data_IF_687211633616
#
_entry.id   IF_687211633616
#
_cell.length_a   1.000
_cell.length_b   1.000
_cell.length_c   1.000
_cell.angle_alpha   90.00
_cell.angle_beta   90.00
_cell.angle_gamma   90.00
#
_symmetry.space_group_name_H-M   'P 1'
#
loop_
_entity.id
_entity.type
_entity.pdbx_description
1 polymer ?
#
# COMPACT_ATOMS: atom_id res chain seq x y z
N UNK A 1 20.15 17.39 15.58
CA UNK A 1 19.18 16.56 14.85
C UNK A 1 18.00 18.01 14.88
N UNK A 2 17.65 18.30 13.61
CA UNK A 2 16.99 18.95 12.82
C UNK A 2 15.70 18.85 13.56
N UNK A 3 14.88 19.58 14.13
CA UNK A 3 13.50 19.90 14.50
C UNK A 3 12.78 20.26 13.21
N UNK A 4 12.25 19.65 12.57
CA UNK A 4 11.20 20.12 11.49
C UNK A 4 9.81 20.61 12.01
N UNK A 5 8.89 21.43 11.88
CA UNK A 5 7.54 21.09 12.26
C UNK A 5 6.91 21.21 10.97
N UNK A 6 6.03 20.52 10.87
CA UNK A 6 4.70 19.89 10.00
C UNK A 6 3.46 20.66 10.19
N UNK A 7 2.85 21.60 9.87
CA UNK A 7 1.59 22.10 10.03
C UNK A 7 0.42 20.94 9.48
N UNK A 8 -0.39 21.07 10.01
CA UNK A 8 -1.46 19.93 9.76
C UNK A 8 -2.98 20.72 9.00
N UNK A 9 -2.66 21.26 7.45
CA UNK A 9 -3.53 22.21 7.05
C UNK A 9 -4.83 21.28 6.40
N UNK A 10 -5.85 21.62 5.84
CA UNK A 10 -6.64 21.80 5.16
C UNK A 10 -6.19 22.00 3.53
N UNK A 11 -6.59 20.93 2.73
CA UNK A 11 -6.09 21.15 1.52
C UNK A 11 -7.51 21.42 0.48
N UNK A 12 -7.57 22.82 0.06
CA UNK A 12 -9.01 22.78 -0.98
C UNK A 12 -8.65 22.81 -2.33
N UNK A 13 -7.20 22.47 -2.89
CA UNK A 13 -7.53 22.05 -4.48
C UNK A 13 -8.19 21.82 -5.11
N UNK A 14 -8.38 22.71 -6.40
CA UNK A 14 -8.86 22.15 -7.56
C UNK A 14 -8.40 21.57 -8.60
N UNK A 15 -8.89 20.95 -9.53
CA UNK A 15 -7.81 20.39 -10.68
C UNK A 15 -9.17 20.40 -11.96
N UNK A 16 -8.29 20.56 -13.19
CA UNK A 16 -9.19 20.43 -14.58
C UNK A 16 -9.42 18.44 -14.59
N UNK A 17 -10.41 18.79 -15.19
CA UNK A 17 -10.98 17.23 -15.57
C UNK A 17 -10.39 16.47 -15.51
N UNK A 18 -9.28 16.34 -16.79
CA UNK A 18 -8.17 15.55 -17.07
C UNK A 18 -7.33 15.41 -16.77
N UNK A 19 -7.08 15.94 -15.13
CA UNK A 19 -6.04 15.59 -14.57
C UNK A 19 -5.89 14.15 -13.99
N UNK A 20 -5.06 13.54 -14.51
CA UNK A 20 -4.72 11.64 -13.98
C UNK A 20 -3.90 11.71 -12.74
N UNK A 21 -3.91 12.56 -11.74
CA UNK A 21 -3.84 12.48 -10.39
C UNK A 21 -4.78 12.99 -9.46
N UNK A 22 -6.38 13.30 -10.75
CA UNK A 22 -7.53 14.00 -9.56
C UNK A 22 -7.92 12.90 -8.57
N UNK A 23 -7.64 11.60 -8.75
CA UNK A 23 -8.58 10.60 -7.91
C UNK A 23 -7.50 10.57 -6.42
N UNK A 24 -6.56 10.86 -6.78
CA UNK A 24 -5.55 10.95 -5.25
C UNK A 24 -5.66 12.85 -5.00
N UNK A 25 -5.84 13.36 -5.58
CA UNK A 25 -5.90 14.76 -4.84
C UNK A 25 -7.50 15.30 -4.52
N UNK A 26 -8.12 14.05 -4.55
CA UNK A 26 -9.84 14.09 -4.22
C UNK A 26 -9.47 13.69 -2.80
N UNK A 27 -9.10 12.20 -3.07
CA UNK A 27 -8.84 11.66 -1.44
C UNK A 27 -8.06 12.90 -0.45
N UNK A 28 -6.76 13.42 -1.14
CA UNK A 28 -6.00 14.06 0.15
C UNK A 28 -6.89 15.24 -0.01
N UNK A 29 -7.65 16.19 -0.71
CA UNK A 29 -9.28 16.97 0.08
C UNK A 29 -9.60 16.59 1.13
N UNK A 30 -10.47 15.40 0.70
CA UNK A 30 -11.38 14.97 1.45
C UNK A 30 -10.31 14.43 3.23
N UNK A 31 -9.89 14.02 3.30
CA UNK A 31 -9.00 13.54 4.24
C UNK A 31 -8.38 14.73 5.25
N UNK A 32 -8.18 15.67 4.40
CA UNK A 32 -7.23 16.95 4.80
C UNK A 32 -8.29 17.79 5.72
N UNK A 33 -9.68 17.72 5.85
CA UNK A 33 -10.57 18.19 6.43
C UNK A 33 -10.68 17.22 8.06
N UNK A 34 -10.29 16.51 8.12
CA UNK A 34 -10.79 15.09 9.10
C UNK A 34 -9.76 15.88 10.47
N UNK A 35 -10.25 16.43 11.39
CA UNK A 35 -9.27 16.55 12.38
C UNK A 35 -8.34 15.31 13.12
N UNK A 36 -7.36 14.59 12.91
CA UNK A 36 -6.73 13.27 13.55
C UNK A 36 -6.50 13.33 14.71
N UNK A 37 -6.01 15.11 15.48
CA UNK A 37 -5.74 14.81 16.64
C UNK A 37 -6.12 14.71 17.85
N UNK A 38 -7.59 14.98 17.96
CA UNK A 38 -8.70 14.79 19.14
C UNK A 38 -8.23 12.69 18.91
N UNK A 39 -8.03 11.81 18.59
CA UNK A 39 -8.06 10.54 18.40
C UNK A 39 -6.75 10.63 18.90
N UNK A 40 -5.73 10.71 18.37
CA UNK A 40 -4.80 10.63 18.96
C UNK A 40 -3.63 11.45 20.20
N UNK A 41 -4.17 12.34 20.63
CA UNK A 41 -4.22 12.88 22.16
C UNK A 41 -4.83 11.91 22.90
N UNK A 42 -6.11 11.72 22.75
CA UNK A 42 -7.05 10.17 23.51
C UNK A 42 -6.29 9.32 23.90
N UNK A 43 -5.07 8.89 22.55
CA UNK A 43 -4.78 7.59 22.08
C UNK A 43 -2.99 7.51 23.18
N UNK A 44 -2.27 8.91 23.09
CA UNK A 44 -1.59 10.03 23.99
C UNK A 44 -1.48 9.31 25.30
N UNK A 45 -2.59 10.06 25.91
CA UNK A 45 -3.07 9.69 26.94
C UNK A 45 -3.43 9.18 27.66
N UNK A 46 -4.29 7.39 26.72
CA UNK A 46 -4.20 6.11 27.49
C UNK A 46 -3.05 5.12 27.27
N UNK A 47 -2.25 5.65 26.01
CA UNK A 47 -0.76 4.34 26.60
C UNK A 47 0.20 5.34 27.30
N UNK A 48 0.16 6.71 27.78
CA UNK A 48 1.37 7.60 28.04
C UNK A 48 2.33 7.36 26.94
N UNK A 49 2.10 7.68 25.64
CA UNK A 49 3.18 8.16 24.52
C UNK A 49 2.90 9.09 24.14
N UNK A 50 4.21 10.30 24.18
CA UNK A 50 4.00 11.68 23.67
C UNK A 50 3.71 11.63 22.53
N UNK A 51 2.38 12.59 22.34
CA UNK A 51 1.79 12.61 20.68
C UNK A 51 2.81 12.70 19.58
N UNK A 52 3.97 13.37 19.34
CA UNK A 52 4.98 13.67 18.66
C UNK A 52 5.47 12.37 18.39
N UNK A 53 5.31 11.60 19.32
CA UNK A 53 6.28 10.02 18.60
C UNK A 53 5.09 9.01 18.41
N UNK A 54 4.18 9.16 18.57
CA UNK A 54 2.69 8.47 18.18
C UNK A 54 2.71 9.27 16.51
N UNK A 55 2.42 10.73 16.54
CA UNK A 55 2.69 11.13 15.05
C UNK A 55 3.52 10.38 14.09
N UNK A 56 4.83 10.57 14.58
CA UNK A 56 6.33 10.17 13.89
C UNK A 56 5.86 8.66 13.54
N UNK A 57 5.73 7.76 14.51
CA UNK A 57 5.40 6.34 14.47
C UNK A 57 4.48 6.23 12.99
N UNK A 58 3.46 6.48 12.69
CA UNK A 58 2.33 6.34 11.80
C UNK A 58 2.53 6.76 10.81
N UNK A 59 3.10 8.25 10.50
CA UNK A 59 3.92 9.03 9.44
C UNK A 59 4.86 7.82 8.97
N UNK A 60 6.00 7.48 9.53
CA UNK A 60 6.63 5.91 9.17
C UNK A 60 6.20 4.98 8.86
N UNK A 61 5.38 4.89 9.62
CA UNK A 61 4.43 3.33 8.93
C UNK A 61 4.11 3.26 8.01
N UNK A 62 3.23 4.30 7.57
CA UNK A 62 2.52 4.19 6.40
C UNK A 62 3.42 4.68 5.32
N UNK A 63 4.11 5.47 5.71
CA UNK A 63 5.17 5.80 4.52
C UNK A 63 6.08 4.74 4.19
N UNK A 64 6.68 4.21 5.13
CA UNK A 64 7.22 2.72 4.96
C UNK A 64 6.13 2.05 4.34
N UNK A 65 4.89 1.32 4.43
CA UNK A 65 3.74 0.90 4.36
C UNK A 65 4.04 0.20 2.93
N UNK A 66 4.28 1.49 1.95
CA UNK A 66 4.40 1.07 0.51
C UNK A 66 5.64 0.58 -0.33
N UNK A 67 6.71 0.80 0.61
CA UNK A 67 7.80 0.08 0.41
C UNK A 67 7.83 -1.47 0.93
N UNK A 68 6.93 -1.30 2.09
CA UNK A 68 6.73 -2.75 2.67
C UNK A 68 5.82 -3.81 2.07
N UNK A 69 5.00 -3.32 0.58
CA UNK A 69 3.98 -4.10 0.33
C UNK A 69 4.82 -4.50 -0.55
N UNK A 70 5.90 -4.17 -1.52
CA UNK A 70 7.29 -4.54 -2.42
C UNK A 70 7.90 -5.28 -2.00
N UNK A 71 8.08 -5.06 -0.44
CA UNK A 71 9.23 -5.82 -0.04
C UNK A 71 8.47 -7.37 0.55
N UNK A 72 7.72 -7.27 0.91
CA UNK A 72 7.07 -8.45 1.43
C UNK A 72 6.74 -9.23 0.08
N UNK A 73 5.60 -8.80 -1.12
CA UNK A 73 5.52 -9.22 -2.06
C UNK A 73 6.76 -9.83 -2.99
N UNK A 74 7.83 -8.88 -3.08
CA UNK A 74 8.82 -8.53 -3.58
C UNK A 74 8.80 -8.26 -5.55
N UNK A 75 9.87 -7.35 -5.68
CA UNK A 75 9.18 -6.33 -6.79
C UNK A 75 9.20 -7.31 -7.75
N UNK A 76 9.94 -8.99 -7.77
CA UNK A 76 10.10 -10.20 -8.65
C UNK A 76 8.42 -10.19 -8.82
N UNK A 77 7.56 -10.58 -8.05
CA UNK A 77 6.42 -10.84 -8.10
C UNK A 77 4.96 -9.99 -8.80
N UNK A 78 5.49 -8.99 -8.58
CA UNK A 78 4.79 -7.91 -9.17
C UNK A 78 4.86 -7.63 -10.55
N UNK A 79 6.37 -7.72 -10.88
CA UNK A 79 6.96 -7.97 -12.56
C UNK A 79 6.00 -9.11 -13.40
N UNK A 80 6.29 -9.98 -12.28
CA UNK A 80 5.60 -11.46 -13.13
C UNK A 80 4.16 -11.37 -13.93
N UNK A 81 3.55 -10.56 -12.25
CA UNK A 81 1.78 -10.13 -12.62
C UNK A 81 1.92 -9.42 -13.71
N UNK A 82 2.39 -8.49 -13.99
CA UNK A 82 2.76 -7.41 -15.11
C UNK A 82 2.41 -7.84 -16.26
N UNK A 83 3.56 -8.70 -16.46
CA UNK A 83 4.35 -9.44 -17.82
C UNK A 83 3.38 -10.12 -18.17
N UNK A 84 2.48 -10.92 -17.33
CA UNK A 84 1.85 -11.92 -17.86
C UNK A 84 -0.07 -11.11 -18.25
N UNK A 85 -0.44 -9.65 -17.50
CA UNK A 85 -1.22 -9.25 -18.58
C UNK A 85 -0.69 -8.59 -19.84
N UNK A 86 0.65 -7.94 -19.92
CA UNK A 86 0.72 -7.26 -21.12
C UNK A 86 1.14 -7.81 -22.13
N UNK A 87 1.08 -9.40 -21.81
CA UNK A 87 1.73 -10.24 -22.85
C UNK A 87 -0.03 -10.81 -23.48
N UNK A 88 -0.91 -10.82 -22.23
CA UNK A 88 -2.65 -11.35 -22.67
C UNK A 88 -3.09 -10.00 -23.36
N UNK A 89 -2.92 -8.71 -23.31
CA UNK A 89 -3.50 -7.59 -23.93
C UNK A 89 -2.43 -7.22 -25.38
N UNK A 90 -1.21 -8.27 -25.48
CA UNK A 90 -0.56 -7.11 -26.78
C UNK A 90 -1.11 -8.36 -27.97
N UNK A 91 -1.90 -9.53 -27.21
CA UNK A 91 -2.16 -10.59 -28.43
C UNK A 91 -4.11 -10.00 -28.75
N UNK A 92 -4.18 -8.88 -28.25
CA UNK A 92 -5.93 -8.46 -28.27
C UNK A 92 -6.59 -9.67 -28.83
N UNK A 93 -6.49 -10.55 -27.69
CA UNK A 93 -7.66 -12.06 -27.92
C UNK A 93 -7.89 -12.45 -26.72
N UNK A 94 -9.49 -12.81 -26.55
CA UNK A 94 -9.90 -13.40 -25.13
C UNK A 94 -9.07 -14.47 -24.54
N UNK A 95 -9.21 -15.40 -25.63
CA UNK A 95 -8.09 -16.57 -25.25
C UNK A 95 -7.02 -16.24 -24.21
N UNK A 96 -6.35 -15.37 -24.99
CA UNK A 96 -5.45 -15.26 -24.25
C UNK A 96 -5.27 -14.37 -22.95
N UNK A 97 -6.46 -13.33 -23.06
CA UNK A 97 -7.11 -12.38 -21.39
C UNK A 97 -7.37 -13.79 -20.44
N UNK A 98 -7.97 -15.16 -20.78
CA UNK A 98 -8.61 -16.08 -20.18
C UNK A 98 -7.37 -17.21 -19.55
N UNK A 99 -6.33 -17.33 -20.24
CA UNK A 99 -4.99 -17.99 -20.19
C UNK A 99 -4.24 -16.88 -18.88
N UNK A 100 -3.91 -15.81 -19.38
CA UNK A 100 -3.73 -14.94 -18.22
C UNK A 100 -4.37 -14.66 -17.02
N UNK A 101 -5.88 -15.22 -16.57
CA UNK A 101 -6.36 -14.80 -15.67
C UNK A 101 -6.41 -16.20 -14.96
N UNK A 102 -6.15 -17.14 -15.37
CA UNK A 102 -5.76 -18.35 -14.40
C UNK A 102 -3.89 -18.09 -14.40
N UNK A 103 -3.61 -17.68 -15.13
CA UNK A 103 -2.33 -17.70 -14.38
C UNK A 103 -1.96 -16.96 -13.27
N UNK A 104 -2.62 -15.43 -13.14
CA UNK A 104 -2.63 -14.45 -12.11
C UNK A 104 -3.60 -15.48 -10.85
N UNK A 105 -4.38 -16.14 -10.98
CA UNK A 105 -5.35 -17.03 -10.02
C UNK A 105 -4.30 -17.66 -9.08
N UNK A 106 -3.58 -18.58 -9.89
CA UNK A 106 -2.54 -19.68 -9.33
C UNK A 106 -1.38 -18.95 -8.54
N UNK A 107 -0.93 -17.62 -8.84
CA UNK A 107 -0.14 -16.62 -8.13
C UNK A 107 -0.77 -16.11 -6.81
N UNK A 108 -2.14 -15.75 -7.06
CA UNK A 108 -2.65 -15.06 -5.88
C UNK A 108 -3.46 -16.27 -4.78
N UNK A 109 -3.16 -17.70 -5.68
CA UNK A 109 -3.90 -18.95 -4.68
C UNK A 109 -2.57 -19.19 -3.79
N UNK A 110 -0.96 -18.96 -4.60
CA UNK A 110 0.02 -19.25 -3.21
C UNK A 110 -0.08 -17.97 -2.75
N UNK A 111 0.08 -17.16 -2.93
CA UNK A 111 0.04 -16.02 -1.93
C UNK A 111 -0.96 -15.82 -0.91
N UNK A 112 -1.66 -16.53 -1.10
CA UNK A 112 -3.16 -16.75 -0.12
C UNK A 112 -2.58 -17.70 1.06
N UNK A 113 -1.63 -18.63 0.61
CA UNK A 113 -1.69 -19.59 1.70
C UNK A 113 -1.03 -19.10 3.30
N UNK A 114 -0.14 -18.84 3.03
CA UNK A 114 0.28 -18.09 4.41
C UNK A 114 -0.45 -17.25 5.21
N UNK A 115 -1.47 -16.87 4.40
CA UNK A 115 -2.48 -15.83 5.26
C UNK A 115 -3.65 -16.72 5.71
N UNK A 116 -4.33 -17.80 5.08
CA UNK A 116 -4.95 -19.06 5.42
C UNK A 116 -4.65 -19.93 6.29
N UNK A 117 -3.48 -20.07 6.17
CA UNK A 117 -3.06 -21.28 7.10
C UNK A 117 -2.16 -21.02 8.00
N UNK A 118 -2.37 -20.57 9.25
CA UNK A 118 -1.57 -19.95 10.78
C UNK A 118 -0.43 -20.97 10.68
N UNK A 119 -0.16 -22.05 10.70
CA UNK A 119 0.90 -23.57 10.89
C UNK A 119 2.13 -22.90 9.31
N UNK A 120 1.64 -22.58 8.90
CA UNK A 120 2.43 -21.84 7.59
C UNK A 120 4.04 -21.69 7.99
N UNK A 121 4.95 -21.96 7.31
CA UNK A 121 6.16 -21.87 7.49
C UNK A 121 6.90 -21.91 6.17
N UNK A 122 7.90 -20.92 5.45
CA UNK A 122 8.55 -21.19 4.48
C UNK A 122 9.66 -22.15 4.41
N UNK A 123 9.94 -23.07 3.57
CA UNK A 123 11.28 -23.98 3.51
C UNK A 123 12.29 -22.94 3.61
N UNK A 124 12.80 -23.77 5.27
CA UNK A 124 14.17 -22.88 5.54
C UNK A 124 15.16 -22.82 4.34
N UNK A 125 15.88 -21.73 3.74
CA UNK A 125 16.40 -21.72 2.54
C UNK A 125 17.86 -22.62 3.20
N UNK A 126 18.16 -23.67 2.66
CA UNK A 126 19.22 -24.37 2.32
C UNK A 126 20.39 -23.56 1.74
N UNK A 127 21.39 -23.10 2.57
CA UNK A 127 22.74 -22.50 2.04
C UNK A 127 22.90 -23.50 1.35
N UNK A 128 23.54 -23.12 0.40
CA UNK A 128 24.87 -23.48 -0.53
C UNK A 128 26.03 -22.41 -0.58
#
# INVERSE_FOLDING_TARGET
MKRETVVLESYDGCWPDEDPDAGFRSMVREYSRLDPLATLENLSRSKNIPLGALVKFILARYSASGAEALLEMGPRVVRQMADVIERAESQNMDRARLEAYQALKAVVSWLNVPITDPGWRPAARRSV
#
